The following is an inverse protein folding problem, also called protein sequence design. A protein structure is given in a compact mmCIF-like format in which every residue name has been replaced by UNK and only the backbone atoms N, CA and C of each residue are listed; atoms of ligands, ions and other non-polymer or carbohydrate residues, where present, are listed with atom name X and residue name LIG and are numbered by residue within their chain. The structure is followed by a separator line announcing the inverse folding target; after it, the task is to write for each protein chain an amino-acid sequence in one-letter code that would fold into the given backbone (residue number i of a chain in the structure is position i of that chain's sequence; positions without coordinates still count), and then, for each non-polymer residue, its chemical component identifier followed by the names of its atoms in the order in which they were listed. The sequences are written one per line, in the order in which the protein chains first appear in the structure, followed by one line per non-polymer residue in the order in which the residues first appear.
data_IF_890810011513
#
_entry.id   IF_890810011513
#
_cell.length_a   1.000
_cell.length_b   1.000
_cell.length_c   1.000
_cell.angle_alpha   90.00
_cell.angle_beta   90.00
_cell.angle_gamma   90.00
#
_symmetry.space_group_name_H-M   'P 1'
#
loop_
_entity.id
_entity.type
_entity.pdbx_description
1 polymer ?
#
# COMPACT_ATOMS: atom_id res chain seq x y z
N UNK A 1 -9.34 -6.15 19.26
CA UNK A 1 -8.49 -6.62 17.54
C UNK A 1 -9.09 -5.01 17.20
N UNK A 2 -8.00 -4.30 16.36
CA UNK A 2 -8.48 -3.44 15.42
C UNK A 2 -9.29 -3.89 14.29
N UNK A 3 -10.27 -2.89 13.48
CA UNK A 3 -10.70 -2.90 12.33
C UNK A 3 -9.82 -3.52 11.21
N UNK A 4 -9.12 -3.04 11.13
CA UNK A 4 -8.04 -3.28 9.62
C UNK A 4 -7.33 -4.61 10.38
N UNK A 5 -7.30 -5.21 11.65
CA UNK A 5 -6.26 -6.22 11.53
C UNK A 5 -7.41 -7.29 11.78
N UNK A 6 -8.86 -7.11 12.18
CA UNK A 6 -9.74 -8.35 11.96
C UNK A 6 -10.22 -8.60 10.76
N UNK A 7 -10.19 -7.52 9.76
CA UNK A 7 -10.15 -7.48 8.50
C UNK A 7 -9.63 -8.11 7.49
N UNK A 8 -7.93 -8.20 7.97
CA UNK A 8 -7.07 -9.18 7.12
C UNK A 8 -7.38 -10.23 7.80
N UNK A 9 -7.83 -10.42 9.13
CA UNK A 9 -7.55 -12.27 9.18
C UNK A 9 -8.59 -13.08 9.29
N UNK A 10 -9.64 -12.00 8.68
CA UNK A 10 -11.01 -12.42 8.19
C UNK A 10 -11.29 -13.05 6.92
N UNK A 11 -9.66 -12.60 5.83
CA UNK A 11 -10.17 -12.95 4.19
C UNK A 11 -9.79 -14.00 4.01
N UNK A 12 -9.93 -14.80 3.23
CA UNK A 12 -9.36 -16.32 2.73
C UNK A 12 -8.14 -16.10 1.69
N UNK A 13 -7.99 -17.08 1.73
CA UNK A 13 -6.41 -17.48 0.90
C UNK A 13 -6.67 -17.10 -0.55
N UNK A 14 -5.77 -16.85 -1.28
CA UNK A 14 -4.27 -16.30 -0.68
C UNK A 14 -4.41 -14.96 -0.49
N UNK A 15 -5.26 -14.47 0.23
CA UNK A 15 -5.04 -12.70 0.03
C UNK A 15 -5.03 -13.09 1.67
N UNK A 16 -5.39 -13.47 3.05
CA UNK A 16 -4.77 -13.27 3.80
C UNK A 16 -3.70 -13.43 4.27
N UNK A 17 -2.79 -14.18 3.33
CA UNK A 17 -1.60 -14.53 3.46
C UNK A 17 -0.39 -13.26 2.61
N UNK A 18 -1.12 -12.84 2.00
CA UNK A 18 -0.72 -11.80 1.09
C UNK A 18 -0.70 -10.43 1.80
N UNK A 19 -1.80 -10.09 2.64
CA UNK A 19 -1.92 -9.16 3.50
C UNK A 19 -1.20 -9.55 4.77
N UNK A 20 -0.82 -10.29 5.17
CA UNK A 20 -0.44 -10.32 6.92
C UNK A 20 1.24 -9.97 6.62
N UNK A 21 1.98 -10.37 5.32
CA UNK A 21 3.49 -10.23 4.05
C UNK A 21 3.03 -8.91 4.42
N UNK A 22 2.61 -8.50 3.21
CA UNK A 22 2.82 -6.95 3.34
C UNK A 22 2.51 -6.09 4.89
N UNK A 23 1.59 -6.46 5.89
CA UNK A 23 1.72 -5.89 6.80
C UNK A 23 3.08 -5.78 7.81
N UNK A 24 3.73 -7.30 7.65
CA UNK A 24 5.19 -7.56 8.26
C UNK A 24 5.80 -6.47 7.66
N UNK A 25 5.95 -6.50 6.36
CA UNK A 25 6.77 -5.64 5.60
C UNK A 25 6.72 -4.02 5.62
N UNK A 26 6.20 -3.92 5.79
CA UNK A 26 5.23 -2.03 6.27
C UNK A 26 5.72 -1.48 7.40
N UNK A 27 5.36 -2.08 8.13
CA UNK A 27 5.21 -2.28 9.96
C UNK A 27 6.75 -2.06 10.38
N UNK A 28 7.52 -3.41 9.58
CA UNK A 28 8.85 -3.18 10.17
C UNK A 28 10.00 -2.33 9.38
N UNK A 29 9.64 -1.76 8.20
CA UNK A 29 10.16 -0.86 7.56
C UNK A 29 9.92 0.78 8.00
N UNK A 30 8.73 0.83 8.75
CA UNK A 30 7.82 2.67 8.55
C UNK A 30 7.24 2.33 9.83
N UNK A 31 8.23 2.20 11.08
CA UNK A 31 7.75 2.04 12.41
C UNK A 31 7.09 2.95 13.14
N UNK A 32 6.55 3.95 11.95
CA UNK A 32 5.88 5.11 12.46
C UNK A 32 4.78 5.08 12.14
N UNK A 33 3.92 3.85 11.48
CA UNK A 33 2.85 4.17 10.51
C UNK A 33 1.75 3.90 11.55
N UNK A 34 0.34 4.32 11.07
CA UNK A 34 -0.93 3.78 11.79
C UNK A 34 -1.94 3.50 10.79
N UNK A 35 -2.45 2.24 11.39
CA UNK A 35 -3.12 1.32 10.76
C UNK A 35 -4.22 1.45 10.72
N UNK A 36 -5.14 1.92 10.22
CA UNK A 36 -6.39 2.57 10.10
C UNK A 36 -7.27 1.52 9.36
N UNK A 37 -8.67 1.55 9.57
CA UNK A 37 -10.30 1.10 8.66
C UNK A 37 -10.70 1.92 7.71
N UNK A 38 -10.01 2.79 6.57
CA UNK A 38 -10.81 3.40 6.11
C UNK A 38 -11.28 3.03 4.51
N UNK A 39 -12.68 3.19 3.71
CA UNK A 39 -13.14 2.72 3.02
C UNK A 39 -13.24 1.35 3.03
N UNK A 40 -13.30 0.68 4.09
CA UNK A 40 -13.67 -0.64 4.20
C UNK A 40 -12.49 -1.51 3.63
N UNK A 41 -11.22 -0.93 4.02
CA UNK A 41 -9.93 -1.63 3.86
C UNK A 41 -8.89 -1.13 4.77
N UNK A 42 -7.68 -1.87 4.56
CA UNK A 42 -6.60 -1.47 5.66
C UNK A 42 -5.79 -0.35 4.88
N UNK A 43 -5.80 0.64 5.31
CA UNK A 43 -4.98 2.05 5.20
C UNK A 43 -4.06 2.34 6.38
N UNK A 44 -2.87 2.65 6.16
CA UNK A 44 -2.05 2.83 6.21
C UNK A 44 -1.20 4.81 6.59
N UNK A 45 -1.47 5.42 7.52
CA UNK A 45 -1.09 6.51 7.68
C UNK A 45 0.21 6.90 8.01
N UNK A 46 1.27 7.94 7.60
CA UNK A 46 2.48 8.54 8.20
C UNK A 46 2.00 9.92 8.09
N UNK A 47 2.69 10.18 9.51
CA UNK A 47 2.71 11.98 10.15
C UNK A 47 1.41 12.18 9.89
N UNK A 48 0.28 11.46 9.88
CA UNK A 48 -0.93 12.02 9.65
C UNK A 48 -1.53 12.11 8.32
N UNK A 49 -0.32 11.47 7.44
CA UNK A 49 -1.03 11.80 6.06
C UNK A 49 -1.33 10.54 5.66
N UNK A 50 -2.21 10.30 4.41
CA UNK A 50 -2.63 9.00 3.85
C UNK A 50 -0.82 8.46 3.00
N UNK A 51 -0.37 7.63 3.92
CA UNK A 51 0.78 6.62 3.02
C UNK A 51 0.49 5.15 1.79
N UNK A 52 -0.41 4.78 2.34
CA UNK A 52 -0.36 3.51 1.42
C UNK A 52 -1.38 2.97 1.81
N UNK A 53 -2.18 1.52 1.04
CA UNK A 53 -3.67 0.70 1.47
C UNK A 53 -3.29 -0.31 1.10
N UNK A 54 -3.99 -1.32 1.65
CA UNK A 54 -3.84 -2.66 1.00
C UNK A 54 -5.14 -3.13 0.45
N UNK A 55 -5.57 -3.34 -0.78
CA UNK A 55 -6.73 -3.59 -1.37
C UNK A 55 -7.15 -4.70 -2.23
N UNK A 56 -7.30 -6.05 -1.26
CA UNK A 56 -8.01 -7.18 -1.72
C UNK A 56 -9.12 -7.28 -3.22
N UNK A 57 -8.70 -8.00 -4.47
CA UNK A 57 -9.61 -7.88 -5.04
C UNK A 57 -9.93 -9.14 -5.26
N UNK A 58 -11.21 -9.41 -4.93
CA UNK A 58 -11.26 -11.45 -4.99
C UNK A 58 -11.88 -11.86 -6.31
N UNK A 59 -12.51 -10.15 -7.36
CA UNK A 59 -12.72 -10.31 -8.99
C UNK A 59 -11.65 -10.53 -9.34
N UNK A 60 -10.81 -9.94 -9.61
CA UNK A 60 -9.20 -10.00 -9.80
C UNK A 60 -8.19 -10.83 -9.62
N UNK A 61 -8.48 -11.14 -8.47
CA UNK A 61 -7.39 -12.47 -7.80
C UNK A 61 -5.83 -12.22 -7.10
N UNK A 62 -6.13 -10.06 -6.94
CA UNK A 62 -4.55 -9.74 -6.42
C UNK A 62 -4.85 -9.19 -5.67
N UNK A 63 -3.78 -8.41 -4.79
CA UNK A 63 -4.25 -7.72 -3.60
C UNK A 63 -3.21 -6.56 -4.38
N UNK A 64 -3.93 -5.47 -4.07
CA UNK A 64 -3.20 -4.48 -4.69
C UNK A 64 -2.70 -3.39 -3.26
N UNK A 65 -1.50 -3.11 -3.92
CA UNK A 65 -0.81 -2.17 -2.75
C UNK A 65 -0.26 -0.28 -3.47
N UNK A 66 -1.71 0.51 -2.97
CA UNK A 66 -2.00 1.42 -3.45
C UNK A 66 -0.63 2.51 -2.57
N UNK A 67 -0.68 3.46 -3.47
CA UNK A 67 0.25 4.67 -2.63
C UNK A 67 0.34 5.60 -3.27
N UNK A 68 0.04 6.87 -2.32
CA UNK A 68 0.45 8.38 -3.18
C UNK A 68 1.65 8.48 -3.18
N UNK A 69 1.94 9.92 -4.09
CA UNK A 69 2.87 10.36 -4.12
C UNK A 69 3.61 9.79 -5.65
N UNK A 70 3.89 10.40 -6.67
CA UNK A 70 4.04 9.29 -8.06
C UNK A 70 5.39 10.34 -8.40
N UNK A 71 5.95 11.04 -7.72
CA UNK A 71 7.45 11.99 -8.62
C UNK A 71 8.59 11.12 -7.82
N UNK A 72 9.59 10.68 -8.83
CA UNK A 72 10.77 9.96 -8.64
C UNK A 72 10.95 8.45 -8.98
N UNK A 73 9.58 8.19 -9.05
CA UNK A 73 9.53 6.78 -9.59
C UNK A 73 9.40 6.28 -11.12
N UNK A 74 9.95 7.09 -11.77
CA UNK A 74 10.49 6.69 -13.25
C UNK A 74 10.94 5.42 -13.23
N UNK A 75 12.07 5.05 -12.24
CA UNK A 75 12.65 4.03 -12.72
C UNK A 75 11.59 2.62 -12.83
N UNK A 76 10.79 2.65 -11.89
CA UNK A 76 9.43 1.73 -11.67
C UNK A 76 8.38 1.72 -12.68
N UNK A 77 8.08 2.45 -13.98
CA UNK A 77 7.34 2.81 -14.59
C UNK A 77 7.05 1.66 -15.38
N UNK A 78 7.41 0.74 -15.53
CA UNK A 78 7.13 -0.57 -15.78
C UNK A 78 6.38 -1.70 -15.13
N UNK A 79 6.15 -1.00 -13.90
CA UNK A 79 5.77 -2.12 -12.65
C UNK A 79 4.65 -1.62 -11.84
N UNK A 80 4.72 -0.15 -12.42
CA UNK A 80 3.59 0.85 -11.37
C UNK A 80 2.86 0.69 -12.18
N UNK A 81 1.17 0.55 -11.38
CA UNK A 81 -0.07 0.58 -12.52
C UNK A 81 -1.06 2.28 -11.61
N UNK A 82 -1.11 2.44 -12.77
CA UNK A 82 -1.76 4.05 -12.48
C UNK A 82 -3.33 3.60 -12.77
N UNK A 83 -4.35 2.94 -14.02
CA UNK A 83 -5.43 3.06 -13.85
C UNK A 83 -5.90 4.39 -14.26
N UNK A 84 -5.33 5.09 -14.68
CA UNK A 84 -6.02 6.72 -14.91
C UNK A 84 -5.62 7.48 -13.73
N UNK A 85 -5.65 6.75 -12.81
CA UNK A 85 -5.58 7.82 -11.58
C UNK A 85 -4.43 8.53 -11.88
N UNK A 86 -4.19 9.83 -10.93
CA UNK A 86 -3.71 10.91 -11.05
C UNK A 86 -2.23 11.00 -9.73
N UNK A 87 -2.50 10.71 -8.80
CA UNK A 87 -1.98 10.67 -7.58
C UNK A 87 -1.73 9.53 -7.02
N UNK A 88 -2.13 8.17 -7.37
CA UNK A 88 -2.61 6.89 -6.99
C UNK A 88 -1.38 5.84 -7.84
N UNK A 89 -0.23 5.49 -7.56
CA UNK A 89 -0.09 4.16 -8.00
C UNK A 89 0.29 2.84 -6.98
N UNK A 90 -0.11 1.72 -7.95
CA UNK A 90 -0.19 0.52 -7.37
C UNK A 90 1.02 -0.79 -7.55
N UNK A 91 1.09 -1.37 -6.68
CA UNK A 91 1.75 -2.48 -6.58
C UNK A 91 1.02 -3.71 -6.69
N UNK A 92 1.04 -4.79 -7.45
CA UNK A 92 0.28 -5.76 -7.72
C UNK A 92 0.40 -6.98 -7.18
N UNK A 93 0.42 -7.87 -6.52
CA UNK A 93 0.42 -9.19 -6.24
C UNK A 93 -0.63 -10.68 -6.01
N UNK A 94 -0.20 -11.85 -6.63
CA UNK A 94 -1.39 -12.83 -7.13
C UNK A 94 -0.84 -13.95 -5.70
N UNK A 95 0.57 -14.21 -5.34
CA UNK A 95 1.08 -15.10 -4.65
C UNK A 95 2.07 -14.07 -3.42
N UNK A 96 2.37 -14.67 -2.19
CA UNK A 96 3.53 -14.18 -1.55
C UNK A 96 4.70 -14.02 -2.32
N UNK A 97 5.06 -15.07 -3.07
CA UNK A 97 6.39 -15.27 -4.09
C UNK A 97 6.22 -13.77 -4.42
N UNK A 98 5.27 -13.52 -5.12
CA UNK A 98 5.35 -11.99 -5.98
C UNK A 98 5.83 -11.57 -5.35
N UNK A 99 5.81 -10.83 -4.16
CA UNK A 99 6.25 -9.52 -3.15
C UNK A 99 8.01 -9.92 -2.76
N UNK A 100 8.38 -8.62 -3.98
CA UNK A 100 9.92 -8.17 -3.82
C UNK A 100 10.15 -7.46 -2.41
N UNK A 101 9.98 -7.39 -1.52
CA UNK A 101 9.98 -6.68 -0.10
C UNK A 101 10.91 -5.43 -0.30
N UNK A 102 12.05 -5.48 -1.27
CA UNK A 102 13.27 -4.19 -1.48
C UNK A 102 12.83 -3.54 -2.33
N UNK A 103 11.63 -3.82 -3.53
CA UNK A 103 11.51 -2.86 -4.16
C UNK A 103 10.29 -2.48 -3.80
N UNK A 104 9.03 -2.90 -2.90
CA UNK A 104 8.13 -3.03 -2.22
C UNK A 104 8.62 -1.27 -1.02
N UNK A 105 9.85 -1.45 -0.52
CA UNK A 105 10.28 -0.34 0.83
C UNK A 105 10.61 0.26 -0.39
N UNK A 106 11.38 0.44 -1.23
CA UNK A 106 12.20 1.36 -1.90
C UNK A 106 11.11 2.71 -2.59
N UNK A 107 9.76 1.44 -3.25
CA UNK A 107 9.00 2.73 -4.02
C UNK A 107 8.04 3.80 -3.09
N UNK A 108 7.72 2.84 -1.68
CA UNK A 108 7.38 3.51 -0.33
C UNK A 108 7.94 4.37 -0.06
N UNK A 109 9.27 4.12 0.04
CA UNK A 109 10.35 5.47 0.70
C UNK A 109 9.93 6.49 -0.19
N UNK A 110 10.39 6.17 -1.69
CA UNK A 110 10.67 7.14 -2.27
C UNK A 110 9.14 8.34 -3.19
N UNK A 111 8.29 7.35 -3.18
CA UNK A 111 6.57 8.05 -3.08
C UNK A 111 6.12 8.92 -2.07
N UNK A 112 6.60 8.39 -0.68
CA UNK A 112 6.87 9.10 0.29
C UNK A 112 7.75 10.53 0.48
N UNK A 113 9.10 10.73 -0.02
CA UNK A 113 9.93 11.72 0.08
C UNK A 113 9.58 12.00 -0.95
N UNK A 114 9.51 11.92 -2.07
CA UNK A 114 8.97 12.86 -3.17
C UNK A 114 7.49 13.49 -3.24
N UNK A 115 6.37 13.18 -2.52
CA UNK A 115 5.32 13.90 -3.09
C UNK A 115 5.62 15.25 -2.66
N UNK A 116 4.48 15.81 -3.61
CA UNK A 116 4.54 17.15 -3.43
C UNK A 116 4.09 17.48 -2.22
N UNK A 117 4.95 18.78 -1.68
CA UNK A 117 4.54 19.43 -0.17
C UNK A 117 3.24 20.05 -0.34
N UNK A 118 2.57 20.16 0.58
CA UNK A 118 1.03 20.33 0.64
C UNK A 118 0.51 19.41 -0.17
N UNK A 119 0.34 18.27 -0.72
CA UNK A 119 -0.90 17.75 -1.33
C UNK A 119 -1.77 17.16 -0.56
N UNK A 120 -1.87 17.40 1.08
CA UNK A 120 -2.45 16.65 1.64
C UNK A 120 -3.44 17.91 2.31
N UNK A 121 -2.90 19.11 2.21
CA UNK A 121 -3.52 19.87 3.23
C UNK A 121 -4.70 20.43 2.47
N UNK A 122 -5.60 21.07 3.21
CA UNK A 122 -6.80 21.55 3.06
C UNK A 122 -6.43 22.81 3.50
N UNK A 123 -7.04 23.91 2.29
CA UNK A 123 -6.87 24.85 2.06
C UNK A 123 -8.23 25.63 2.54
#
# INVERSE_FOLDING_TARGET
MKPAEAYILSQEEPFKSILLHLQLIIEQNFPEVVLEFKWKIPFYYLDGNPFCFLNPSKKKKYVDVGFYGINGLEQYDDILISEGRKKIRSLRYTTIEDINSDILVDVLTLANKNKEQGFWRKK
#
